data_IF_552235989504
#
_entry.id   IF_552235989504
#
_cell.length_a   1.000
_cell.length_b   1.000
_cell.length_c   1.000
_cell.angle_alpha   90.00
_cell.angle_beta   90.00
_cell.angle_gamma   90.00
#
_symmetry.space_group_name_H-M   'P 1'
#
loop_
_entity.id
_entity.type
_entity.pdbx_description
1 polymer ?
#
# COMPACT_ATOMS: atom_id res chain seq x y z
N UNK A 1 5.95 -21.68 15.62
CA UNK A 1 4.22 -22.66 14.65
C UNK A 1 3.69 -21.11 14.49
N UNK A 2 3.27 -20.67 13.27
CA UNK A 2 2.57 -19.13 12.85
C UNK A 2 1.12 -19.20 13.17
N UNK A 3 1.08 -18.09 13.95
CA UNK A 3 -0.73 -18.22 14.54
C UNK A 3 -1.50 -17.80 12.68
N UNK A 4 -2.55 -17.93 12.29
CA UNK A 4 -3.01 -16.92 11.12
C UNK A 4 -3.84 -16.15 11.82
N UNK A 5 -3.14 -14.83 11.64
CA UNK A 5 -3.16 -13.53 11.64
C UNK A 5 -4.81 -13.11 11.19
N UNK A 6 -4.84 -13.90 10.27
CA UNK A 6 -6.19 -13.68 9.37
C UNK A 6 -6.12 -13.08 8.37
N UNK A 7 -7.67 -12.71 7.46
CA UNK A 7 -7.52 -11.98 6.01
C UNK A 7 -7.57 -10.60 6.21
N UNK A 8 -6.70 -9.56 5.63
CA UNK A 8 -6.86 -8.35 5.29
C UNK A 8 -7.57 -8.11 4.00
N UNK A 9 -8.49 -7.62 3.90
CA UNK A 9 -9.08 -6.91 2.96
C UNK A 9 -9.35 -5.57 2.84
N UNK A 10 -9.53 -5.10 1.91
CA UNK A 10 -8.95 -3.67 1.08
C UNK A 10 -10.00 -3.08 0.19
N UNK A 11 -10.52 -2.16 0.62
CA UNK A 11 -11.62 -1.75 -0.78
C UNK A 11 -11.69 -0.18 -0.61
N UNK A 12 -11.61 0.54 -1.57
CA UNK A 12 -11.09 1.60 -2.55
C UNK A 12 -12.29 2.39 -2.85
N UNK A 13 -12.64 3.27 -2.83
CA UNK A 13 -13.82 4.51 -3.24
C UNK A 13 -13.17 5.96 -3.59
N UNK A 14 -12.97 5.96 -5.01
CA UNK A 14 -12.32 7.26 -5.19
C UNK A 14 -10.91 7.22 -4.43
N UNK A 15 -10.58 8.76 -3.51
CA UNK A 15 -9.33 9.09 -2.70
C UNK A 15 -9.70 7.75 -1.29
N UNK A 16 -10.75 7.39 -0.97
CA UNK A 16 -11.48 6.78 0.57
C UNK A 16 -10.61 5.64 0.62
N UNK A 17 -10.24 5.03 1.53
CA UNK A 17 -9.91 3.96 1.71
C UNK A 17 -10.28 3.07 2.75
N UNK A 18 -10.84 1.86 3.24
CA UNK A 18 -11.22 0.97 4.18
C UNK A 18 -10.65 -0.26 4.32
N UNK A 19 -9.75 -0.88 4.89
CA UNK A 19 -8.77 -1.71 4.78
C UNK A 19 -9.74 -2.43 6.91
N UNK A 20 -9.92 -4.07 6.81
CA UNK A 20 -10.05 -4.66 7.81
C UNK A 20 -9.43 -6.08 7.72
N UNK A 21 -8.92 -6.17 8.88
CA UNK A 21 -8.08 -7.47 9.18
C UNK A 21 -9.37 -8.24 9.77
N UNK A 22 -9.50 -9.32 10.22
CA UNK A 22 -9.84 -10.66 11.21
C UNK A 22 -9.23 -11.05 11.65
N UNK A 23 -8.60 -11.28 12.99
CA UNK A 23 -7.54 -11.53 14.01
C UNK A 23 -8.30 -12.08 15.01
N UNK A 24 -7.64 -13.40 15.39
CA UNK A 24 -7.70 -14.13 16.15
C UNK A 24 -6.48 -14.13 17.29
N UNK A 25 -5.47 -13.42 16.94
CA UNK A 25 -4.42 -13.15 17.74
C UNK A 25 -4.43 -11.67 18.23
N UNK A 26 -4.00 -10.88 19.76
CA UNK A 26 -4.13 -9.78 19.96
C UNK A 26 -2.93 -8.92 19.34
N UNK A 27 -3.37 -7.93 18.91
CA UNK A 27 -2.20 -6.72 18.34
C UNK A 27 -2.28 -5.40 19.67
N UNK A 28 -1.02 -5.18 19.55
CA UNK A 28 -0.94 -3.93 20.31
C UNK A 28 -1.36 -2.96 20.25
N UNK A 29 -0.46 -2.30 18.81
CA UNK A 29 -0.58 -0.63 18.25
C UNK A 29 -0.24 -1.67 16.36
N UNK A 30 -1.62 -2.11 15.90
CA UNK A 30 -1.58 -2.27 14.68
C UNK A 30 -1.82 -1.21 13.63
N UNK A 31 -0.67 -1.59 12.91
CA UNK A 31 -0.60 -0.21 11.75
C UNK A 31 -1.01 -0.50 10.39
N UNK A 32 -1.59 -0.07 9.31
CA UNK A 32 -1.96 0.10 8.08
C UNK A 32 -1.02 0.32 7.25
N UNK A 33 -0.19 0.05 6.55
CA UNK A 33 0.79 0.63 5.85
C UNK A 33 0.06 0.58 4.23
N UNK A 34 0.03 1.37 3.38
CA UNK A 34 -0.47 1.59 2.25
C UNK A 34 0.42 2.21 1.18
N UNK A 35 0.69 1.86 0.37
CA UNK A 35 1.53 2.43 -0.76
C UNK A 35 0.56 2.04 -2.44
N UNK A 36 1.22 3.46 -3.04
CA UNK A 36 0.40 3.59 -4.32
C UNK A 36 1.84 3.18 -5.43
N UNK A 37 1.95 1.98 -6.07
CA UNK A 37 2.59 1.79 -7.11
C UNK A 37 2.46 2.55 -8.51
N UNK A 38 3.36 2.61 -8.99
CA UNK A 38 3.43 2.62 -10.67
C UNK A 38 4.31 1.74 -11.06
N UNK A 39 3.35 1.15 -12.47
CA UNK A 39 4.38 0.36 -13.00
C UNK A 39 4.69 0.70 -14.36
N UNK A 40 5.41 -0.04 -15.21
CA UNK A 40 5.46 0.48 -16.51
C UNK A 40 6.16 1.54 -16.95
N UNK A 41 6.75 2.47 -15.88
CA UNK A 41 7.85 3.73 -15.90
C UNK A 41 9.16 3.48 -16.23
N UNK A 42 9.11 3.91 -17.68
CA UNK A 42 10.46 3.85 -17.96
C UNK A 42 11.61 5.48 -17.51
N UNK A 43 12.15 4.94 -17.15
CA UNK A 43 13.21 6.32 -16.38
C UNK A 43 14.60 6.45 -17.69
N UNK A 44 14.55 7.56 -17.88
CA UNK A 44 15.98 8.45 -18.41
C UNK A 44 17.11 8.42 -17.53
N UNK A 45 17.95 7.61 -17.49
CA UNK A 45 18.92 7.87 -16.81
C UNK A 45 19.49 9.02 -17.34
N UNK A 46 19.74 10.33 -17.05
CA UNK A 46 20.11 11.65 -17.57
C UNK A 46 21.76 11.86 -17.04
N UNK A 47 22.27 10.79 -15.87
CA UNK A 47 23.84 10.93 -15.67
C UNK A 47 24.15 10.02 -14.19
N UNK A 48 24.91 9.78 -14.41
CA UNK A 48 25.29 8.45 -13.54
C UNK A 48 26.16 6.92 -13.88
N UNK A 49 26.44 6.13 -13.78
CA UNK A 49 27.54 4.93 -13.74
C UNK A 49 26.20 4.29 -15.00
N UNK A 50 24.51 4.61 -15.04
CA UNK A 50 24.22 3.80 -15.57
C UNK A 50 23.88 4.68 -17.05
N UNK A 51 24.31 5.93 -17.33
CA UNK A 51 24.38 6.92 -18.50
C UNK A 51 23.75 6.10 -19.88
N UNK A 52 22.69 6.42 -20.02
CA UNK A 52 22.33 5.73 -21.94
C UNK A 52 21.62 4.76 -21.93
N UNK A 53 21.20 4.48 -20.32
CA UNK A 53 20.58 3.03 -20.55
C UNK A 53 19.16 3.36 -19.95
N UNK A 54 18.09 2.73 -20.20
CA UNK A 54 16.65 2.77 -20.02
C UNK A 54 16.52 1.93 -19.02
N UNK A 55 15.83 2.12 -17.55
CA UNK A 55 15.87 1.65 -16.81
C UNK A 55 14.08 0.86 -16.69
N UNK A 56 13.58 -0.03 -17.02
CA UNK A 56 12.25 0.02 -16.71
C UNK A 56 12.24 -0.68 -15.61
N UNK A 57 12.13 0.01 -14.66
CA UNK A 57 11.30 -0.45 -13.28
C UNK A 57 9.80 -1.57 -13.33
N UNK A 58 9.74 -2.76 -13.01
CA UNK A 58 8.83 -3.68 -12.78
C UNK A 58 7.54 -2.54 -11.93
N UNK A 59 7.95 -2.16 -10.99
CA UNK A 59 7.15 -1.11 -10.60
C UNK A 59 8.20 -0.41 -9.18
N UNK A 60 7.61 1.18 -8.82
CA UNK A 60 7.99 2.41 -8.25
C UNK A 60 6.78 2.35 -7.04
N UNK A 61 7.61 2.80 -5.81
CA UNK A 61 6.18 3.24 -5.04
C UNK A 61 6.32 4.97 -4.99
N UNK A 62 5.53 5.09 -5.38
CA UNK A 62 4.90 6.43 -5.90
C UNK A 62 4.40 7.29 -4.44
N UNK A 63 3.61 6.69 -3.78
CA UNK A 63 3.62 7.57 -2.60
C UNK A 63 3.55 6.54 -1.20
N UNK A 64 3.18 7.07 -0.10
CA UNK A 64 3.15 5.54 1.03
C UNK A 64 2.20 6.68 2.39
N UNK A 65 1.71 5.96 2.99
CA UNK A 65 1.27 6.11 4.43
C UNK A 65 0.94 4.92 5.16
N UNK A 66 0.68 5.47 6.35
CA UNK A 66 0.53 4.89 7.37
C UNK A 66 -0.55 5.60 8.22
N UNK A 67 -1.69 4.46 8.24
CA UNK A 67 -3.00 4.64 9.25
C UNK A 67 -2.60 3.93 9.73
N UNK A 68 -3.08 4.26 11.17
CA UNK A 68 -3.55 4.25 12.91
C UNK A 68 -4.87 2.95 12.91
N UNK A 69 -4.91 2.18 13.76
CA UNK A 69 -6.55 1.86 13.96
C UNK A 69 -7.84 2.87 14.19
N UNK A 70 -9.17 2.90 13.69
CA UNK A 70 -9.74 3.52 13.97
C UNK A 70 -10.80 2.64 14.72
N UNK A 71 -11.31 1.48 14.49
CA UNK A 71 -12.10 0.48 14.98
C UNK A 71 -11.99 -0.64 15.63
N UNK A 72 -12.16 -1.39 16.11
CA UNK A 72 -11.99 -2.81 16.48
C UNK A 72 -13.37 -3.44 17.38
N UNK A 73 -13.83 -4.07 16.83
CA UNK A 73 -15.33 -4.96 17.69
C UNK A 73 -15.17 -6.35 17.20
N UNK A 74 -15.60 -7.56 17.68
CA UNK A 74 -15.62 -8.51 17.80
C UNK A 74 -14.28 -9.13 16.58
N UNK A 75 -13.15 -9.21 17.39
CA UNK A 75 -12.01 -9.65 16.68
C UNK A 75 -11.95 -9.25 15.54
N UNK A 76 -12.46 -8.32 14.39
CA UNK A 76 -11.86 -7.20 13.12
C UNK A 76 -11.86 -6.27 13.72
N UNK A 77 -10.37 -5.68 13.11
CA UNK A 77 -9.97 -4.48 13.22
C UNK A 77 -9.95 -3.45 11.73
N UNK A 78 -10.47 -2.28 12.03
CA UNK A 78 -11.07 -1.54 11.22
C UNK A 78 -10.11 -0.09 10.80
N UNK A 79 -9.54 -0.16 9.79
CA UNK A 79 -8.59 1.30 9.07
C UNK A 79 -9.53 2.22 8.00
N UNK A 80 -9.77 3.08 8.32
CA UNK A 80 -10.00 4.18 7.50
C UNK A 80 -9.18 5.15 7.03
N UNK A 81 -9.79 5.61 5.87
CA UNK A 81 -8.30 6.83 5.23
C UNK A 81 -8.47 6.92 3.85
N UNK A 82 -7.50 8.22 3.39
CA UNK A 82 -7.30 8.05 2.02
C UNK A 82 -6.10 7.71 1.75
N UNK A 83 -5.86 7.27 0.48
CA UNK A 83 -5.47 6.82 -0.37
C UNK A 83 -4.02 7.81 -0.50
N UNK A 84 -2.42 7.63 -0.20
CA UNK A 84 -1.81 8.66 -0.01
C UNK A 84 -1.16 9.55 -1.71
N UNK A 85 -0.97 10.72 -1.44
CA UNK A 85 -0.72 11.52 -2.49
C UNK A 85 0.71 11.98 -2.60
N UNK A 86 0.96 12.32 -3.64
CA UNK A 86 2.45 12.44 -4.00
C UNK A 86 2.94 13.74 -4.99
N UNK A 87 4.20 14.42 -5.39
CA UNK A 87 4.05 15.09 -6.35
C UNK A 87 4.64 13.75 -7.91
N UNK A 88 4.86 12.94 -6.78
CA UNK A 88 5.37 11.67 -7.96
C UNK A 88 3.80 11.41 -8.79
N UNK A 89 2.82 10.93 -8.27
CA UNK A 89 2.15 10.45 -9.14
C UNK A 89 1.40 11.72 -10.19
N UNK A 90 1.52 12.73 -9.96
CA UNK A 90 1.66 13.71 -10.74
C UNK A 90 2.57 13.82 -11.68
N UNK A 91 3.54 13.64 -11.82
CA UNK A 91 4.74 13.22 -12.45
C UNK A 91 4.60 12.24 -13.49
N UNK A 92 3.61 11.26 -13.22
CA UNK A 92 3.42 9.77 -14.56
C UNK A 92 1.63 9.66 -14.06
N UNK A 93 1.15 10.77 -15.30
CA UNK A 93 -0.39 10.83 -15.01
C UNK A 93 -0.49 9.70 -15.97
N UNK A 94 0.16 9.05 -16.75
CA UNK A 94 -0.45 7.92 -17.45
C UNK A 94 0.44 6.45 -16.94
N UNK A 95 1.51 6.54 -15.89
CA UNK A 95 1.22 5.20 -15.59
C UNK A 95 0.50 4.17 -14.79
N UNK A 96 0.69 2.95 -14.96
CA UNK A 96 -0.28 2.00 -14.17
C UNK A 96 -0.10 1.75 -13.15
N UNK A 97 -1.51 1.79 -12.08
CA UNK A 97 -1.59 2.32 -11.03
C UNK A 97 -2.20 1.06 -9.93
N UNK A 98 -1.06 0.76 -9.11
CA UNK A 98 -1.63 0.02 -7.93
C UNK A 98 -1.70 0.53 -6.48
N UNK A 99 -2.28 -0.56 -5.52
CA UNK A 99 -2.06 -0.72 -4.49
C UNK A 99 -1.45 -1.54 -3.62
N UNK A 100 -0.76 -1.42 -2.71
CA UNK A 100 -0.31 -2.78 -2.09
C UNK A 100 -0.40 -1.91 -0.52
N UNK A 101 -1.06 -3.05 0.35
CA UNK A 101 -1.57 -2.48 1.77
C UNK A 101 -0.81 -3.48 2.74
N UNK A 102 -0.35 -3.29 3.94
CA UNK A 102 -0.16 -4.55 4.76
C UNK A 102 -0.28 -3.61 6.34
N UNK A 103 -0.41 -4.99 7.17
CA UNK A 103 -0.62 -4.92 8.34
C UNK A 103 0.28 -5.50 9.63
N UNK A 104 1.28 -4.56 10.11
CA UNK A 104 1.87 -4.50 10.96
C UNK A 104 1.77 -4.26 12.56
N UNK A 105 2.25 -4.60 13.35
CA UNK A 105 2.35 -4.66 14.96
C UNK A 105 3.58 -3.86 15.42
N UNK A 106 3.08 -3.00 16.57
CA UNK A 106 4.12 -1.99 17.21
C UNK A 106 5.06 -1.37 16.31
N UNK A 107 6.86 -1.46 16.53
CA UNK A 107 7.59 -1.11 15.85
C UNK A 107 8.41 -1.65 14.79
N UNK A 108 7.90 -3.39 14.46
CA UNK A 108 7.77 -4.55 13.56
C UNK A 108 7.82 -4.32 12.54
N UNK A 109 8.99 -4.50 11.58
CA UNK A 109 8.25 -3.94 10.49
C UNK A 109 8.00 -5.31 9.53
N UNK A 110 7.64 -6.33 10.07
CA UNK A 110 7.41 -7.54 9.45
C UNK A 110 5.61 -7.77 9.23
N UNK A 111 5.40 -7.73 8.10
CA UNK A 111 4.00 -7.72 7.82
C UNK A 111 3.19 -8.96 8.33
N UNK A 112 2.17 -8.78 8.83
CA UNK A 112 1.11 -10.12 9.14
C UNK A 112 0.19 -10.42 8.11
N UNK A 113 -0.20 -9.51 7.77
CA UNK A 113 -1.02 -9.48 6.13
C UNK A 113 -0.79 -8.93 4.96
N UNK A 114 -0.98 -9.15 4.24
CA UNK A 114 -0.94 -8.17 2.67
C UNK A 114 -1.99 -8.37 1.88
N UNK A 115 -2.44 -7.29 1.25
CA UNK A 115 -3.46 -7.35 0.04
C UNK A 115 -2.91 -6.28 -0.93
N UNK A 116 -3.51 -6.30 -2.37
CA UNK A 116 -3.20 -5.61 -3.22
C UNK A 116 -3.90 -5.67 -4.69
N UNK A 117 -3.91 -4.97 -5.63
CA UNK A 117 -5.04 -4.84 -6.53
C UNK A 117 -4.55 -3.71 -7.38
N UNK A 118 -4.71 -3.86 -8.64
CA UNK A 118 -5.13 -2.65 -9.74
C UNK A 118 -5.74 -1.75 -9.14
N UNK A 119 -5.43 -0.49 -9.00
CA UNK A 119 -6.32 1.14 -9.67
C UNK A 119 -6.54 0.80 -10.88
N UNK A 120 -7.57 0.79 -11.11
CA UNK A 120 -8.46 1.33 -12.22
C UNK A 120 -8.98 2.79 -12.09
N UNK A 121 -8.69 3.41 -13.16
CA UNK A 121 -8.97 4.75 -13.47
C UNK A 121 -10.76 4.85 -13.23
N UNK A 122 -10.86 6.28 -12.57
CA UNK A 122 -12.37 7.16 -12.90
C UNK A 122 -12.58 6.57 -13.96
N UNK A 123 -13.58 5.56 -14.51
CA UNK A 123 -14.58 6.09 -15.70
C UNK A 123 -15.25 7.13 -16.03
#
# INVERSE_FOLDING_TARGET
QGADPGRLSLEIHGPRLRARLATVVPLEQPRLHLVVLGFDLESQVAAGENRGRALRHDFVVLAHAVHGLNAMSDGELEFTGALPTSASLHEHPDARLAVAAWVSDGASPVPLQAAGGWLRPAR
#
